data_IF_786312619473
#
_entry.id   IF_786312619473
#
_cell.length_a   1.000
_cell.length_b   1.000
_cell.length_c   1.000
_cell.angle_alpha   90.00
_cell.angle_beta   90.00
_cell.angle_gamma   90.00
#
_symmetry.space_group_name_H-M   'P 1'
#
loop_
_entity.id
_entity.type
_entity.pdbx_description
1 polymer ?
#
# COMPACT_ATOMS: atom_id res chain seq x y z
N UNK A 1 -24.29 -18.28 -29.07
CA UNK A 1 -22.84 -19.00 -28.32
C UNK A 1 -22.67 -19.03 -27.11
N UNK A 2 -23.25 -19.93 -26.33
CA UNK A 2 -23.04 -20.21 -25.20
C UNK A 2 -22.01 -20.67 -24.29
N UNK A 3 -21.86 -20.34 -22.83
CA UNK A 3 -21.26 -21.13 -21.69
C UNK A 3 -20.65 -20.78 -20.60
N UNK A 4 -22.42 -21.07 -20.19
CA UNK A 4 -22.14 -20.71 -18.51
C UNK A 4 -21.17 -22.33 -17.56
N UNK A 5 -21.18 -21.79 -16.68
CA UNK A 5 -20.88 -22.42 -15.53
C UNK A 5 -21.90 -23.87 -15.53
N UNK A 6 -21.41 -24.77 -15.05
CA UNK A 6 -21.76 -25.66 -13.47
C UNK A 6 -20.57 -26.59 -13.08
N UNK A 7 -20.56 -26.92 -11.39
CA UNK A 7 -20.25 -27.62 -11.27
C UNK A 7 -20.72 -28.38 -10.16
N UNK A 8 -21.12 -29.39 -9.80
CA UNK A 8 -21.43 -30.77 -8.97
C UNK A 8 -21.34 -31.84 -9.78
N UNK A 9 -20.32 -32.92 -8.76
CA UNK A 9 -20.88 -34.36 -8.41
C UNK A 9 -19.93 -35.17 -7.43
N UNK A 10 -20.77 -35.37 -6.22
CA UNK A 10 -20.08 -36.24 -5.12
C UNK A 10 -19.85 -37.53 -6.09
N UNK A 11 -19.43 -38.92 -5.85
CA UNK A 11 -19.93 -40.00 -5.37
C UNK A 11 -18.52 -40.82 -4.81
N UNK A 12 -18.81 -40.28 -3.53
CA UNK A 12 -17.54 -41.83 -2.87
C UNK A 12 -18.66 -42.73 -2.41
N UNK A 13 -17.72 -43.92 -3.00
CA UNK A 13 -18.46 -45.48 -2.27
C UNK A 13 -16.70 -46.23 -2.15
N UNK A 14 -17.05 -46.70 -0.81
CA UNK A 14 -15.75 -47.65 0.29
C UNK A 14 -16.31 -48.82 -0.29
N UNK A 15 -15.45 -49.67 0.13
CA UNK A 15 -15.02 -50.95 0.80
C UNK A 15 -14.50 -51.79 -0.58
N UNK A 16 -13.59 -52.94 -0.65
CA UNK A 16 -13.10 -53.61 0.72
C UNK A 16 -12.14 -54.34 -0.34
N UNK A 17 -11.41 -55.33 1.06
CA UNK A 17 -10.56 -56.75 1.12
C UNK A 17 -9.82 -57.13 0.32
N UNK A 18 -8.53 -57.37 1.14
CA UNK A 18 -7.66 -58.40 0.31
C UNK A 18 -6.05 -58.28 0.65
N UNK A 19 -5.77 -59.45 1.52
CA UNK A 19 -4.60 -59.68 2.32
C UNK A 19 -3.58 -60.09 1.94
N UNK A 20 -2.11 -60.19 2.54
CA UNK A 20 -1.04 -61.08 2.31
C UNK A 20 -0.03 -61.37 1.46
N UNK A 21 1.35 -60.57 1.34
CA UNK A 21 2.28 -61.67 1.47
C UNK A 21 3.80 -61.20 1.52
N UNK A 22 4.43 -61.53 2.54
CA UNK A 22 6.03 -60.58 2.88
C UNK A 22 7.09 -60.85 1.27
N UNK A 23 7.74 -59.75 0.83
CA UNK A 23 9.34 -59.87 1.35
C UNK A 23 9.45 -58.84 0.76
N UNK A 24 11.22 -58.12 1.36
CA UNK A 24 12.32 -57.47 0.89
C UNK A 24 12.37 -57.04 -0.24
N UNK A 25 12.46 -55.62 -0.35
CA UNK A 25 13.62 -55.07 -1.07
C UNK A 25 13.90 -54.01 -0.81
N UNK A 26 14.92 -53.87 -0.21
CA UNK A 26 16.05 -52.69 0.98
C UNK A 26 16.16 -51.83 -1.03
N UNK A 27 15.37 -50.61 -0.95
CA UNK A 27 16.52 -49.56 -1.61
C UNK A 27 16.19 -48.45 -0.49
N UNK A 28 17.44 -48.55 0.05
CA UNK A 28 18.13 -47.21 0.57
C UNK A 28 18.43 -45.98 -0.02
N UNK A 29 17.67 -45.13 -0.22
CA UNK A 29 17.75 -44.40 -1.06
C UNK A 29 19.19 -43.32 -0.57
N UNK A 30 19.85 -43.08 -2.04
CA UNK A 30 21.42 -43.03 -1.71
C UNK A 30 21.44 -41.42 -1.27
N UNK A 31 21.73 -41.12 -0.19
CA UNK A 31 22.89 -39.53 0.23
C UNK A 31 21.77 -38.40 -0.20
N UNK A 32 20.79 -37.83 0.52
CA UNK A 32 20.72 -36.49 0.62
C UNK A 32 21.54 -36.02 1.27
N UNK A 33 21.83 -35.05 0.58
CA UNK A 33 22.97 -34.14 1.31
C UNK A 33 23.07 -33.38 2.47
N UNK A 34 23.44 -33.15 3.68
CA UNK A 34 23.39 -32.65 4.35
C UNK A 34 22.72 -30.94 4.04
N UNK A 35 23.40 -30.30 3.12
CA UNK A 35 22.70 -28.99 2.66
C UNK A 35 21.20 -29.12 1.77
N UNK A 36 20.83 -30.30 1.68
CA UNK A 36 19.44 -30.12 0.16
C UNK A 36 18.25 -30.62 1.86
N UNK A 37 18.39 -31.37 2.89
CA UNK A 37 18.03 -31.01 3.95
C UNK A 37 17.67 -30.18 4.76
N UNK A 38 18.62 -29.62 5.05
CA UNK A 38 18.60 -27.78 5.42
C UNK A 38 17.77 -27.15 4.85
N UNK A 39 17.92 -26.76 3.59
CA UNK A 39 17.26 -26.36 2.31
C UNK A 39 16.19 -26.66 2.81
N UNK A 40 15.12 -27.83 2.40
CA UNK A 40 14.16 -27.69 2.39
C UNK A 40 13.79 -27.92 4.27
N UNK A 41 14.08 -28.16 4.94
CA UNK A 41 13.48 -27.38 6.14
C UNK A 41 13.27 -25.74 6.43
N UNK A 42 14.54 -25.33 5.68
CA UNK A 42 14.66 -24.18 6.02
C UNK A 42 13.12 -23.18 5.02
N UNK A 43 13.13 -24.16 4.33
CA UNK A 43 11.66 -23.44 2.87
C UNK A 43 10.94 -23.98 3.57
N UNK A 44 10.22 -25.26 4.40
CA UNK A 44 9.29 -25.32 5.11
C UNK A 44 9.22 -24.06 5.95
N UNK A 45 9.87 -24.38 7.07
CA UNK A 45 9.77 -23.07 7.63
C UNK A 45 9.65 -21.70 7.50
N UNK A 46 9.76 -21.34 6.27
CA UNK A 46 9.96 -20.21 5.77
C UNK A 46 8.05 -20.19 4.83
N UNK A 47 7.59 -21.23 4.55
CA UNK A 47 6.11 -21.28 4.21
C UNK A 47 5.41 -21.32 5.78
N UNK A 48 6.26 -21.64 6.81
CA UNK A 48 4.96 -21.76 7.72
C UNK A 48 5.04 -20.16 8.84
N UNK A 49 6.12 -19.59 8.22
CA UNK A 49 6.08 -17.56 8.62
C UNK A 49 6.34 -17.20 7.65
N UNK A 50 5.46 -16.31 6.74
CA UNK A 50 5.15 -15.68 5.49
C UNK A 50 6.43 -14.59 6.11
N UNK A 51 6.12 -14.00 7.46
CA UNK A 51 6.45 -12.55 7.70
C UNK A 51 7.92 -12.59 8.00
N UNK A 52 8.56 -13.18 8.59
CA UNK A 52 10.41 -14.37 8.79
C UNK A 52 10.48 -13.91 7.35
N UNK A 53 10.08 -14.62 6.47
CA UNK A 53 10.73 -15.43 5.11
C UNK A 53 10.82 -13.40 4.65
N UNK A 54 10.05 -12.75 4.93
CA UNK A 54 10.00 -11.49 4.28
C UNK A 54 11.15 -10.71 5.22
N UNK A 55 10.82 -10.62 6.53
CA UNK A 55 11.95 -10.15 6.98
C UNK A 55 13.82 -9.94 6.63
N UNK A 56 13.80 -11.87 6.61
CA UNK A 56 15.01 -12.16 5.83
C UNK A 56 15.49 -12.18 4.67
N UNK A 57 14.38 -12.05 3.57
CA UNK A 57 14.81 -11.24 2.40
C UNK A 57 15.23 -9.90 2.33
N UNK A 58 14.53 -8.84 3.67
CA UNK A 58 15.17 -7.78 3.56
C UNK A 58 16.71 -7.55 3.86
N UNK A 59 16.88 -8.56 4.75
CA UNK A 59 18.28 -8.11 5.40
C UNK A 59 19.52 -8.71 4.71
N UNK A 60 19.03 -9.56 3.34
CA UNK A 60 20.08 -10.45 2.65
C UNK A 60 20.07 -9.44 1.52
N UNK A 61 18.69 -8.71 0.83
CA UNK A 61 18.53 -8.06 -0.16
C UNK A 61 19.09 -7.05 -0.07
N UNK A 62 19.34 -6.04 1.26
CA UNK A 62 19.83 -5.05 1.34
C UNK A 62 21.36 -5.24 1.86
N UNK A 63 21.80 -6.22 1.90
CA UNK A 63 23.10 -6.94 2.36
C UNK A 63 23.49 -6.02 3.89
N UNK A 64 22.59 -6.38 4.88
CA UNK A 64 22.81 -5.71 6.37
C UNK A 64 23.88 -6.67 6.82
N UNK A 65 24.77 -5.44 7.36
CA UNK A 65 26.03 -5.79 8.18
C UNK A 65 26.13 -6.40 9.36
N UNK A 66 26.48 -7.60 9.50
CA UNK A 66 26.18 -7.88 11.03
C UNK A 66 26.51 -6.88 12.70
N UNK A 67 27.84 -6.39 11.72
CA UNK A 67 28.33 -5.07 12.60
C UNK A 67 27.62 -3.73 13.47
N UNK A 68 26.59 -3.68 12.26
CA UNK A 68 25.87 -2.46 12.09
C UNK A 68 24.14 -2.84 12.63
N UNK A 69 24.29 -3.70 12.88
CA UNK A 69 22.52 -4.71 12.88
C UNK A 69 22.35 -5.23 14.22
N UNK A 70 21.07 -5.10 15.28
CA UNK A 70 21.31 -6.40 15.88
C UNK A 70 19.94 -6.82 15.70
N UNK A 71 20.14 -8.37 16.01
CA UNK A 71 18.79 -9.27 15.87
C UNK A 71 18.13 -9.27 17.13
N UNK A 72 16.86 -9.30 16.53
CA UNK A 72 15.60 -9.70 17.30
C UNK A 72 15.16 -11.27 17.21
N UNK A 73 13.79 -11.92 17.95
CA UNK A 73 13.00 -13.27 17.64
C UNK A 73 12.29 -12.89 15.95
N UNK A 74 12.04 -11.98 16.09
CA UNK A 74 11.18 -11.41 14.61
C UNK A 74 11.44 -10.54 14.22
N UNK A 75 12.48 -9.91 13.82
CA UNK A 75 12.89 -8.44 13.18
C UNK A 75 14.45 -8.43 13.82
N UNK A 76 15.16 -7.34 13.00
CA UNK A 76 16.21 -6.64 13.08
C UNK A 76 16.75 -5.12 13.24
N UNK A 77 16.91 -4.34 13.78
CA UNK A 77 17.47 -2.90 14.05
C UNK A 77 18.48 -2.88 13.31
N UNK A 78 18.81 -1.98 12.31
CA UNK A 78 19.97 -1.74 11.48
C UNK A 78 20.44 0.09 11.40
N UNK A 79 21.63 0.29 11.67
CA UNK A 79 22.08 2.10 11.47
C UNK A 79 23.07 1.89 10.09
N UNK A 80 22.39 2.39 9.05
CA UNK A 80 23.36 2.70 8.03
C UNK A 80 23.86 3.67 8.41
N UNK A 81 23.53 4.70 8.89
CA UNK A 81 24.60 5.50 9.34
C UNK A 81 23.82 6.54 10.48
N UNK A 82 22.80 7.81 10.74
CA UNK A 82 22.96 8.43 12.09
C UNK A 82 21.37 7.81 12.63
N UNK A 83 20.72 7.16 11.69
CA UNK A 83 19.32 6.56 12.15
C UNK A 83 19.67 5.23 12.07
N UNK A 84 18.51 5.17 13.31
CA UNK A 84 18.42 3.58 13.33
C UNK A 84 17.11 3.19 12.71
N UNK A 85 16.97 1.88 11.76
CA UNK A 85 15.85 1.33 11.22
C UNK A 85 15.54 0.40 12.01
N UNK A 86 14.36 0.09 12.36
CA UNK A 86 13.49 -1.51 12.35
C UNK A 86 12.42 -2.28 12.03
N UNK A 87 13.24 -3.97 11.35
CA UNK A 87 12.36 -3.87 11.13
C UNK A 87 12.16 -5.01 11.02
N UNK A 88 10.76 -5.69 11.15
CA UNK A 88 10.10 -6.85 11.60
C UNK A 88 8.89 -7.30 11.31
N UNK A 89 8.29 -8.88 12.01
CA UNK A 89 6.90 -9.05 11.59
C UNK A 89 6.11 -9.29 12.70
N UNK A 90 5.16 -9.32 12.90
CA UNK A 90 3.51 -9.74 13.69
C UNK A 90 3.78 -11.39 13.63
N UNK A 91 3.29 -11.99 14.54
CA UNK A 91 3.04 -13.19 14.86
C UNK A 91 1.88 -13.55 13.77
N UNK A 92 2.05 -14.79 12.73
CA UNK A 92 1.22 -15.23 11.99
C UNK A 92 -0.21 -15.43 12.19
N UNK A 93 -1.42 -15.08 11.74
CA UNK A 93 -2.97 -15.43 12.09
C UNK A 93 -3.65 -16.05 10.83
N UNK A 94 -4.99 -16.54 11.32
CA UNK A 94 -5.47 -17.01 10.21
C UNK A 94 -6.31 -16.34 9.75
N UNK A 95 -6.78 -15.94 8.42
CA UNK A 95 -8.02 -15.05 7.86
C UNK A 95 -8.08 -15.45 6.90
N UNK A 96 -9.36 -15.90 6.50
CA UNK A 96 -10.18 -16.48 4.90
C UNK A 96 -9.55 -17.54 4.86
N UNK A 97 -8.94 -18.45 5.28
CA UNK A 97 -8.10 -20.06 5.12
C UNK A 97 -6.87 -19.46 4.27
N UNK A 98 -6.31 -18.21 4.98
CA UNK A 98 -4.78 -17.89 4.58
C UNK A 98 -4.08 -17.59 5.88
N UNK A 99 -2.39 -17.99 6.01
CA UNK A 99 -1.88 -17.97 6.98
C UNK A 99 -1.26 -16.60 6.76
N UNK A 100 -1.80 -15.37 7.24
CA UNK A 100 -1.28 -14.01 7.40
C UNK A 100 0.08 -13.75 8.38
N UNK A 101 0.80 -12.77 7.67
CA UNK A 101 1.60 -12.09 8.71
C UNK A 101 1.65 -10.16 8.42
N UNK A 102 1.76 -9.39 9.32
CA UNK A 102 1.88 -8.42 8.99
C UNK A 102 3.50 -7.83 8.90
N UNK A 103 4.11 -7.62 7.84
CA UNK A 103 5.69 -7.07 8.03
C UNK A 103 5.39 -5.38 8.23
N UNK A 104 6.59 -4.87 8.71
CA UNK A 104 6.82 -3.88 9.57
C UNK A 104 8.01 -2.91 9.21
N UNK A 105 8.42 -1.64 9.22
CA UNK A 105 9.37 -0.88 9.02
C UNK A 105 8.73 0.31 9.66
N UNK A 106 10.21 0.84 10.49
CA UNK A 106 10.53 1.90 11.10
C UNK A 106 11.62 2.43 11.15
N UNK A 107 11.42 3.52 10.90
CA UNK A 107 13.03 4.46 10.85
C UNK A 107 12.94 5.60 12.09
N UNK A 108 14.12 6.06 12.96
CA UNK A 108 13.19 6.90 13.80
C UNK A 108 14.15 8.47 13.30
N UNK A 109 13.58 9.48 13.55
CA UNK A 109 13.63 10.64 12.39
C UNK A 109 13.71 11.91 13.41
N UNK A 110 12.60 12.10 14.60
CA UNK A 110 12.78 12.94 15.29
C UNK A 110 12.09 12.97 17.28
N UNK A 111 12.72 13.30 17.94
CA UNK A 111 12.71 13.21 19.33
C UNK A 111 12.05 14.17 19.89
N UNK A 112 11.18 14.45 20.76
CA UNK A 112 11.12 15.33 21.58
C UNK A 112 9.35 16.44 21.10
N UNK A 113 8.94 15.66 19.96
CA UNK A 113 7.99 16.31 19.10
C UNK A 113 7.02 16.62 20.22
N UNK A 114 5.94 17.63 20.01
CA UNK A 114 4.75 18.15 20.94
C UNK A 114 4.03 18.65 19.88
N UNK A 115 2.67 17.66 19.88
CA UNK A 115 1.47 16.90 19.72
C UNK A 115 0.41 18.62 19.31
N UNK A 116 1.52 19.68 19.23
CA UNK A 116 0.48 20.80 19.24
C UNK A 116 -0.11 20.81 17.73
N UNK A 117 -1.12 21.75 17.62
CA UNK A 117 -2.50 22.10 16.34
C UNK A 117 -1.16 22.56 15.50
N UNK A 118 -0.19 23.41 15.84
CA UNK A 118 0.56 23.37 14.52
C UNK A 118 1.67 22.87 14.39
N UNK A 119 2.33 22.03 14.90
CA UNK A 119 3.13 21.11 14.63
C UNK A 119 2.21 19.52 14.35
N UNK A 120 1.02 19.40 14.22
CA UNK A 120 0.34 18.37 13.69
C UNK A 120 0.33 18.95 12.10
N UNK A 121 -0.09 20.45 12.19
CA UNK A 121 0.12 21.08 11.08
C UNK A 121 1.24 20.99 9.73
N UNK A 122 2.09 20.81 10.61
CA UNK A 122 3.76 20.37 10.06
C UNK A 122 3.77 19.62 9.62
N UNK A 123 3.55 18.42 10.67
CA UNK A 123 3.51 16.83 10.20
C UNK A 123 2.63 16.57 8.99
N UNK A 124 1.32 17.12 8.85
CA UNK A 124 0.20 16.49 7.91
C UNK A 124 0.97 17.24 6.78
N UNK A 125 1.30 18.28 6.41
CA UNK A 125 1.54 19.34 5.51
C UNK A 125 2.95 18.32 4.83
N UNK A 126 4.29 17.81 5.42
CA UNK A 126 5.37 16.91 5.14
C UNK A 126 4.76 15.43 4.28
N UNK A 127 3.43 15.06 5.02
CA UNK A 127 2.96 13.64 4.74
C UNK A 127 2.22 13.81 3.55
N UNK A 128 1.68 15.06 2.98
CA UNK A 128 1.34 15.67 1.48
C UNK A 128 2.51 14.74 0.73
N UNK A 129 3.71 14.96 0.94
CA UNK A 129 4.49 14.22 -0.18
C UNK A 129 4.80 12.68 0.02
N UNK A 130 3.98 11.98 1.08
CA UNK A 130 4.24 10.77 1.25
C UNK A 130 4.49 9.67 0.24
N UNK A 131 5.32 9.13 -0.01
CA UNK A 131 5.70 7.88 -1.34
C UNK A 131 5.87 6.78 -0.84
N UNK A 132 6.64 5.77 -0.08
CA UNK A 132 5.72 4.23 0.59
C UNK A 132 6.00 3.96 2.53
N UNK A 133 5.81 5.38 3.08
CA UNK A 133 6.20 5.88 4.40
C UNK A 133 5.31 6.76 4.87
N UNK A 134 4.47 6.50 5.89
CA UNK A 134 4.29 8.14 6.77
C UNK A 134 5.28 8.11 7.87
N UNK A 135 5.19 9.92 7.93
CA UNK A 135 5.57 10.54 8.99
C UNK A 135 4.60 10.24 10.03
N UNK A 136 4.69 9.69 10.93
CA UNK A 136 3.89 9.36 12.68
C UNK A 136 4.76 9.87 13.70
N UNK A 137 3.66 9.94 14.41
CA UNK A 137 3.96 10.15 16.08
C UNK A 137 3.91 8.35 16.52
N UNK A 138 4.45 7.80 16.89
CA UNK A 138 4.66 6.29 17.26
C UNK A 138 3.97 6.38 19.16
N UNK A 139 2.75 6.05 18.82
CA UNK A 139 2.14 5.72 19.64
C UNK A 139 1.21 7.23 20.11
N UNK A 140 -0.10 7.05 20.96
CA UNK A 140 -0.72 8.35 21.74
C UNK A 140 -0.06 9.37 22.79
N UNK A 141 0.94 8.87 23.44
CA UNK A 141 1.53 9.63 24.18
C UNK A 141 3.31 9.93 24.09
N UNK A 142 3.48 9.63 22.67
CA UNK A 142 5.01 9.75 22.36
C UNK A 142 5.43 11.01 22.10
N UNK A 143 6.63 11.49 22.14
CA UNK A 143 7.50 12.50 21.54
C UNK A 143 8.25 11.75 20.48
N UNK A 144 8.31 10.60 19.99
CA UNK A 144 8.62 10.12 18.67
C UNK A 144 8.28 9.89 17.50
N UNK A 145 8.67 10.59 16.48
CA UNK A 145 8.64 10.89 15.07
C UNK A 145 9.69 9.97 14.45
N UNK A 146 8.34 8.86 13.63
CA UNK A 146 9.18 7.65 13.08
C UNK A 146 8.71 7.67 11.42
N UNK A 147 9.34 7.64 10.61
CA UNK A 147 8.51 6.58 8.97
C UNK A 147 8.22 5.67 9.49
N UNK A 148 7.19 5.39 9.04
CA UNK A 148 6.64 4.15 9.05
C UNK A 148 5.52 3.53 7.90
N UNK A 149 5.92 1.96 7.65
CA UNK A 149 5.45 1.36 6.93
C UNK A 149 5.27 -0.07 6.85
N UNK A 150 4.16 -0.74 6.52
CA UNK A 150 3.46 -2.01 6.70
C UNK A 150 3.05 -2.65 5.35
N UNK A 151 2.93 -4.17 5.62
CA UNK A 151 2.58 -4.60 4.68
C UNK A 151 2.01 -6.15 5.37
N UNK A 152 0.78 -6.54 4.46
CA UNK A 152 0.11 -7.86 4.70
C UNK A 152 1.05 -8.76 3.90
N UNK A 153 1.40 -10.20 4.57
CA UNK A 153 2.13 -10.82 3.80
C UNK A 153 1.33 -12.57 4.24
N UNK A 154 1.26 -13.28 3.11
CA UNK A 154 0.99 -14.52 3.03
C UNK A 154 1.46 -15.51 1.57
N UNK A 155 1.30 -16.71 1.99
CA UNK A 155 1.90 -17.48 0.65
C UNK A 155 2.04 -16.97 -0.33
N UNK A 156 0.65 -16.44 -0.75
CA UNK A 156 0.97 -16.08 -2.64
C UNK A 156 1.41 -15.01 -3.08
N UNK A 157 1.01 -14.21 -1.93
CA UNK A 157 1.67 -12.43 -2.18
C UNK A 157 3.39 -12.40 -1.88
N UNK A 158 3.74 -13.47 -1.06
CA UNK A 158 5.34 -13.71 -0.49
C UNK A 158 6.21 -13.12 -1.74
N UNK A 159 5.65 -13.21 -3.14
CA UNK A 159 6.82 -12.79 -4.30
C UNK A 159 7.25 -11.19 -4.46
N UNK A 160 5.70 -10.90 -4.55
CA UNK A 160 5.27 -9.45 -5.08
C UNK A 160 5.66 -8.32 -3.83
N UNK A 161 5.29 -8.94 -2.42
CA UNK A 161 5.31 -8.28 -1.18
C UNK A 161 6.75 -7.99 -0.50
N UNK A 162 8.08 -9.39 -0.85
CA UNK A 162 9.27 -9.19 -0.62
C UNK A 162 9.66 -8.11 -1.32
N UNK A 163 9.72 -8.05 -3.01
CA UNK A 163 10.33 -6.66 -3.88
C UNK A 163 9.08 -5.84 -3.34
N UNK A 164 8.47 -4.86 -3.12
CA UNK A 164 7.58 -4.05 -3.06
C UNK A 164 7.86 -3.07 -1.32
N UNK A 165 7.60 -4.14 -0.92
CA UNK A 165 8.64 -4.18 0.52
C UNK A 165 9.82 -3.69 0.51
N UNK A 166 10.84 -4.78 0.14
CA UNK A 166 12.34 -4.10 0.56
C UNK A 166 12.68 -2.16 -0.22
N UNK A 167 11.88 -2.10 -1.46
CA UNK A 167 11.46 -1.26 -1.90
C UNK A 167 11.37 0.18 -0.86
N UNK A 168 10.49 0.38 0.28
CA UNK A 168 9.99 0.71 0.91
C UNK A 168 10.62 0.91 1.77
N UNK A 169 11.40 -0.35 2.55
CA UNK A 169 12.29 -0.11 3.69
C UNK A 169 13.54 0.68 3.03
N UNK A 170 14.31 0.32 1.89
CA UNK A 170 15.02 1.11 1.39
C UNK A 170 15.34 2.75 1.22
N UNK A 171 14.09 3.01 0.64
CA UNK A 171 13.54 4.51 0.48
C UNK A 171 12.96 5.33 1.82
N UNK A 172 12.62 4.21 2.46
CA UNK A 172 12.45 4.78 4.04
C UNK A 172 13.93 5.43 4.90
N UNK A 173 14.90 4.23 4.27
CA UNK A 173 16.08 4.84 5.73
C UNK A 173 16.82 5.80 4.69
N UNK A 174 16.86 5.37 3.34
CA UNK A 174 17.90 7.16 2.42
C UNK A 174 16.88 7.71 3.39
N UNK A 175 15.11 7.90 3.09
CA UNK A 175 14.84 9.47 3.04
C UNK A 175 15.09 10.03 4.79
N UNK A 176 15.29 9.42 5.68
CA UNK A 176 15.92 9.47 7.32
C UNK A 176 17.12 9.96 7.26
N UNK A 177 18.04 9.06 6.64
CA UNK A 177 19.78 10.25 6.30
C UNK A 177 19.30 11.15 5.56
N UNK A 178 18.66 11.63 4.55
CA UNK A 178 18.65 13.19 3.58
C UNK A 178 17.82 13.99 4.37
N UNK A 179 16.82 13.76 5.26
CA UNK A 179 15.34 14.70 5.08
C UNK A 179 15.44 14.62 6.76
N UNK A 180 15.87 13.99 7.76
CA UNK A 180 15.54 13.97 8.91
C UNK A 180 16.18 14.89 9.84
N UNK A 181 16.99 15.49 10.21
CA UNK A 181 17.51 16.99 10.47
C UNK A 181 16.64 17.52 9.91
N UNK A 182 16.73 17.52 8.69
CA UNK A 182 15.65 19.05 8.32
C UNK A 182 13.68 19.10 8.52
N UNK A 183 13.28 17.82 9.03
CA UNK A 183 12.20 17.03 9.64
C UNK A 183 11.85 17.80 11.33
N UNK A 184 13.30 17.11 11.79
CA UNK A 184 13.36 17.39 13.38
C UNK A 184 13.21 18.92 13.17
N UNK A 185 14.24 19.85 12.54
CA UNK A 185 14.26 21.36 12.74
C UNK A 185 13.20 21.94 12.41
N UNK A 186 12.00 21.67 11.12
CA UNK A 186 10.59 22.00 10.90
C UNK A 186 9.50 21.78 12.17
N UNK A 187 9.71 20.64 12.82
CA UNK A 187 9.03 20.00 13.74
C UNK A 187 9.00 20.22 15.17
N UNK A 188 10.44 21.26 15.19
CA UNK A 188 10.92 22.06 16.64
C UNK A 188 11.46 21.11 17.30
N UNK A 189 11.04 19.76 16.90
CA UNK A 189 12.24 18.86 17.52
C UNK A 189 13.51 18.31 17.41
N UNK A 190 13.96 17.43 18.35
CA UNK A 190 15.49 16.94 18.03
C UNK A 190 15.99 16.00 17.14
N UNK A 191 16.95 15.74 16.20
CA UNK A 191 17.06 14.58 15.31
C UNK A 191 17.18 13.28 15.97
N UNK A 192 16.71 12.43 15.85
CA UNK A 192 16.92 10.91 16.80
C UNK A 192 17.70 10.08 16.02
N UNK A 193 19.34 11.42 16.05
CA UNK A 193 20.10 10.42 15.60
C UNK A 193 20.59 9.36 17.07
N UNK A 194 21.43 8.32 16.78
CA UNK A 194 21.53 7.43 17.48
C UNK A 194 22.70 6.32 16.94
N UNK A 195 23.58 5.59 17.56
CA UNK A 195 24.36 4.45 17.22
C UNK A 195 24.05 3.09 17.80
N UNK A 196 24.67 2.40 17.18
CA UNK A 196 23.89 0.77 17.30
C UNK A 196 25.25 0.47 18.95
N UNK A 197 24.12 -0.26 19.55
CA UNK A 197 24.61 -0.25 20.94
C UNK A 197 25.70 -0.76 21.75
N UNK A 198 26.87 -1.52 20.86
CA UNK A 198 28.56 -2.13 20.97
C UNK A 198 29.36 -1.49 20.14
N UNK A 199 28.88 -1.28 18.85
CA UNK A 199 29.82 -0.41 17.63
C UNK A 199 29.84 1.39 17.48
N UNK A 200 29.08 1.84 18.83
CA UNK A 200 28.47 2.92 18.21
C UNK A 200 28.32 4.16 17.16
N UNK A 201 28.71 4.91 16.91
CA UNK A 201 28.46 5.31 15.58
C UNK A 201 29.33 5.12 14.54
N UNK A 202 28.14 4.92 12.71
CA UNK A 202 29.08 4.43 12.21
C UNK A 202 29.49 6.05 11.39
N UNK A 203 31.04 5.74 11.08
CA UNK A 203 31.52 6.99 10.58
C UNK A 203 31.19 7.20 8.93
N UNK A 204 31.03 6.08 8.43
CA UNK A 204 31.17 6.13 6.65
C UNK A 204 29.44 5.86 6.43
N UNK A 205 28.95 6.38 5.38
CA UNK A 205 27.42 5.96 5.00
C UNK A 205 27.70 4.10 4.69
N UNK A 206 26.47 3.50 5.08
CA UNK A 206 26.22 2.26 4.59
C UNK A 206 25.85 2.22 2.93
N UNK A 207 26.68 1.69 1.83
CA UNK A 207 26.47 1.37 0.43
C UNK A 207 25.02 1.48 0.27
N UNK A 208 23.91 0.85 0.76
CA UNK A 208 22.75 0.75 0.81
C UNK A 208 22.19 2.43 0.95
N UNK A 209 22.46 3.26 1.25
CA UNK A 209 22.23 4.83 1.64
C UNK A 209 22.15 5.28 0.05
N UNK A 210 23.45 4.72 -1.24
CA UNK A 210 23.01 5.04 -2.02
C UNK A 210 21.75 4.85 -3.18
N UNK A 211 20.84 3.67 -2.41
CA UNK A 211 19.98 3.43 -3.06
C UNK A 211 19.32 4.30 -4.11
N UNK A 212 18.70 5.22 -3.30
CA UNK A 212 17.80 6.56 -4.54
C UNK A 212 18.47 6.76 -5.53
N UNK A 213 19.74 7.68 -5.11
CA UNK A 213 20.55 7.74 -6.71
C UNK A 213 21.50 6.88 -7.40
N UNK A 214 21.43 5.39 -6.70
CA UNK A 214 22.11 4.69 -7.85
C UNK A 214 20.95 3.72 -8.56
N UNK A 215 20.02 3.74 -8.18
CA UNK A 215 18.77 2.66 -8.62
C UNK A 215 17.58 3.20 -9.08
N UNK A 216 16.86 4.36 -8.22
CA UNK A 216 15.73 5.19 -8.33
C UNK A 216 15.38 6.22 -9.01
N UNK A 217 16.58 6.75 -9.30
CA UNK A 217 16.30 8.08 -9.87
C UNK A 217 16.81 8.17 -11.20
N UNK A 218 17.85 6.89 -11.48
CA UNK A 218 18.09 6.81 -13.45
C UNK A 218 16.65 5.76 -13.90
N UNK A 219 15.53 5.50 -12.94
CA UNK A 219 14.62 5.11 -13.52
C UNK A 219 13.13 5.99 -13.47
N UNK A 220 13.59 6.91 -12.68
CA UNK A 220 12.70 8.38 -12.33
C UNK A 220 12.60 9.50 -13.45
N UNK A 221 13.87 9.42 -14.25
CA UNK A 221 14.42 9.89 -15.59
C UNK A 221 13.35 9.64 -16.82
N UNK A 222 12.80 8.31 -16.58
CA UNK A 222 12.15 7.82 -17.74
C UNK A 222 10.79 8.18 -17.95
N UNK A 223 9.97 7.76 -18.83
CA UNK A 223 8.65 7.34 -19.14
C UNK A 223 7.85 6.65 -18.04
N UNK A 224 6.60 7.00 -17.28
CA UNK A 224 5.94 5.89 -16.36
C UNK A 224 5.95 4.66 -16.65
N UNK A 225 6.49 3.89 -16.46
CA UNK A 225 6.03 2.51 -16.51
C UNK A 225 4.41 1.90 -16.16
N UNK A 226 3.80 2.67 -15.52
CA UNK A 226 2.49 2.17 -15.12
C UNK A 226 1.21 3.01 -15.85
N UNK A 227 2.02 4.03 -16.65
CA UNK A 227 0.89 4.40 -18.04
C UNK A 227 0.63 3.22 -18.76
N UNK A 228 -0.58 3.12 -19.38
CA UNK A 228 -0.75 2.26 -20.46
C UNK A 228 -2.63 1.70 -20.03
N UNK A 229 -1.98 0.17 -20.92
CA UNK A 229 -3.44 -0.48 -20.75
C UNK A 229 -3.90 -1.28 -19.67
N UNK A 230 -3.23 -1.39 -18.50
CA UNK A 230 -3.55 -1.79 -17.03
C UNK A 230 -4.04 -0.33 -16.38
N UNK A 231 -3.92 0.64 -16.91
CA UNK A 231 -5.03 1.62 -16.17
C UNK A 231 -6.25 1.65 -16.76
N UNK A 232 -5.87 1.13 -18.28
CA UNK A 232 -7.40 1.56 -18.96
C UNK A 232 -8.35 0.23 -18.52
N UNK A 233 -7.63 -0.93 -18.65
CA UNK A 233 -8.13 -2.51 -17.77
C UNK A 233 -9.01 -2.17 -16.13
N UNK A 234 -7.90 -1.26 -15.81
CA UNK A 234 -9.20 -1.11 -13.96
C UNK A 234 -10.25 -0.35 -14.19
N UNK A 235 -10.02 0.41 -15.17
CA UNK A 235 -11.51 1.95 -15.64
C UNK A 235 -12.46 0.44 -15.92
N UNK A 236 -12.23 -0.21 -16.48
CA UNK A 236 -13.14 -1.38 -16.92
C UNK A 236 -13.46 -1.97 -15.71
N UNK A 237 -12.96 -2.73 -15.30
CA UNK A 237 -12.83 -3.54 -13.68
C UNK A 237 -13.81 -2.68 -12.83
N UNK A 238 -13.37 -1.52 -13.07
CA UNK A 238 -13.79 -0.66 -11.68
C UNK A 238 -15.70 -0.18 -12.25
N UNK A 239 -15.94 -0.20 -13.54
CA UNK A 239 -17.04 -0.20 -13.70
C UNK A 239 -18.32 -0.93 -12.77
N UNK A 240 -17.95 -1.83 -12.57
CA UNK A 240 -18.83 -2.79 -11.13
C UNK A 240 -18.65 -2.44 -9.78
N UNK A 241 -19.69 -2.97 -8.95
CA UNK A 241 -19.69 -2.58 -7.44
C UNK A 241 -18.20 -3.02 -7.06
N UNK A 242 -17.53 -2.22 -5.70
CA UNK A 242 -18.50 -1.31 -4.91
C UNK A 242 -18.49 0.12 -5.51
N UNK A 243 -17.58 0.42 -6.60
CA UNK A 243 -17.11 1.59 -7.34
C UNK A 243 -18.73 2.10 -7.93
N UNK A 244 -18.77 3.73 -8.03
CA UNK A 244 -19.85 4.18 -8.28
C UNK A 244 -19.73 4.51 -9.48
N UNK A 245 -18.79 5.41 -9.73
CA UNK A 245 -17.83 5.73 -11.01
C UNK A 245 -16.50 5.86 -10.98
N UNK A 246 -15.91 5.03 -12.31
CA UNK A 246 -14.88 5.29 -12.62
C UNK A 246 -14.58 5.69 -13.94
N UNK A 247 -13.95 6.71 -13.81
CA UNK A 247 -13.12 7.59 -15.18
C UNK A 247 -11.71 7.16 -15.49
N UNK A 248 -11.21 7.14 -16.68
CA UNK A 248 -9.78 7.24 -17.03
C UNK A 248 -9.54 7.94 -18.56
N UNK A 249 -8.55 8.16 -19.13
CA UNK A 249 -8.29 8.73 -19.93
C UNK A 249 -7.44 7.82 -21.44
N UNK A 250 -7.70 8.12 -22.36
CA UNK A 250 -7.65 7.39 -23.85
C UNK A 250 -6.16 6.92 -23.67
N UNK A 251 -5.10 7.69 -23.02
CA UNK A 251 -3.30 7.70 -23.22
C UNK A 251 -3.57 6.49 -21.79
N UNK A 252 -4.49 6.45 -20.75
CA UNK A 252 -3.84 5.86 -19.36
C UNK A 252 -2.96 5.79 -18.83
N UNK A 253 -3.20 7.18 -18.82
CA UNK A 253 -2.08 8.52 -17.77
C UNK A 253 -2.83 8.72 -16.40
N UNK A 254 -4.20 8.15 -16.29
CA UNK A 254 -4.98 8.17 -14.86
C UNK A 254 -6.29 7.56 -15.07
N UNK A 255 -6.51 7.65 -13.89
CA UNK A 255 -8.09 7.20 -13.07
C UNK A 255 -8.41 7.80 -12.05
N UNK A 256 -9.47 8.24 -12.20
CA UNK A 256 -10.62 8.28 -10.74
C UNK A 256 -11.31 7.27 -10.54
N UNK A 257 -11.98 7.32 -9.64
CA UNK A 257 -12.76 6.12 -9.04
C UNK A 257 -13.93 7.14 -7.67
N UNK A 258 -14.39 6.96 -7.40
CA UNK A 258 -16.01 7.25 -6.88
C UNK A 258 -16.29 5.64 -5.73
N UNK A 259 -15.96 5.74 -4.47
CA UNK A 259 -16.48 4.82 -3.23
C UNK A 259 -17.70 6.03 -2.37
N UNK A 260 -18.89 4.84 -2.08
CA UNK A 260 -19.29 5.13 -1.07
C UNK A 260 -19.26 6.12 0.62
N UNK A 261 -19.09 6.69 0.47
CA UNK A 261 -19.05 7.61 2.17
C UNK A 261 -20.52 8.11 2.71
N UNK A 262 -21.72 7.84 3.60
CA UNK A 262 -22.20 8.19 3.71
C UNK A 262 -23.56 8.32 2.82
N UNK A 263 -23.50 10.24 2.80
CA UNK A 263 -24.42 10.60 1.16
C UNK A 263 -23.76 10.96 0.71
N UNK A 264 -22.47 10.78 0.57
CA UNK A 264 -21.34 11.62 -0.66
C UNK A 264 -20.94 10.38 -0.80
N UNK A 265 -19.16 10.52 -1.66
CA UNK A 265 -18.32 9.92 -1.98
C UNK A 265 -16.76 10.08 -1.82
N UNK A 266 -16.13 9.07 -1.66
CA UNK A 266 -14.77 9.06 -0.77
C UNK A 266 -14.01 9.24 -2.87
N UNK A 267 -13.24 9.83 -2.86
CA UNK A 267 -12.48 10.16 -4.57
C UNK A 267 -10.97 9.43 -4.54
N UNK A 268 -10.78 8.25 -5.18
CA UNK A 268 -9.67 7.91 -5.37
C UNK A 268 -9.30 8.87 -6.81
N UNK A 269 -8.33 9.52 -6.85
CA UNK A 269 -7.34 9.73 -8.33
C UNK A 269 -6.11 8.99 -8.55
N UNK A 270 -5.72 8.29 -9.49
CA UNK A 270 -4.32 7.25 -9.54
C UNK A 270 -3.91 8.57 -11.51
N UNK A 271 -2.65 9.11 -10.81
CA UNK A 271 -2.04 9.56 -11.93
C UNK A 271 -0.68 9.16 -11.88
N UNK A 272 0.09 9.16 -13.56
CA UNK A 272 1.38 9.14 -13.97
C UNK A 272 1.83 10.50 -14.56
N UNK A 273 1.09 11.76 -14.43
CA UNK A 273 1.26 13.01 -14.83
C UNK A 273 2.43 13.70 -13.67
N UNK A 274 1.85 13.40 -12.58
CA UNK A 274 2.87 14.26 -11.41
C UNK A 274 4.02 13.19 -10.99
N UNK A 275 5.21 14.09 -11.35
CA UNK A 275 6.61 12.94 -11.06
C UNK A 275 6.55 13.53 -9.34
N UNK A 276 7.29 12.58 -8.76
CA UNK A 276 7.92 13.05 -7.16
C UNK A 276 8.90 13.19 -6.81
N UNK A 277 9.20 14.86 -6.44
CA UNK A 277 10.81 15.66 -6.67
C UNK A 277 12.16 14.96 -6.16
N UNK A 278 12.11 13.75 -5.82
CA UNK A 278 13.00 13.02 -5.33
C UNK A 278 13.12 11.66 -6.10
N UNK A 279 11.80 11.13 -6.24
CA UNK A 279 11.82 9.60 -6.87
C UNK A 279 11.69 9.87 -8.25
N UNK A 280 11.32 10.76 -8.97
CA UNK A 280 10.93 10.86 -10.66
C UNK A 280 9.77 10.87 -10.67
N UNK A 281 9.70 9.92 -11.85
CA UNK A 281 8.13 9.38 -12.70
C UNK A 281 7.93 8.29 -11.53
N UNK A 282 6.66 8.05 -11.66
CA UNK A 282 5.95 7.03 -11.53
C UNK A 282 4.04 6.67 -11.20
N UNK A 283 3.89 6.51 -10.07
CA UNK A 283 2.08 6.50 -10.19
C UNK A 283 1.81 7.07 -9.02
N UNK A 284 0.81 8.20 -8.77
CA UNK A 284 0.54 8.84 -7.64
C UNK A 284 -1.16 8.66 -7.34
N UNK A 285 -0.86 8.19 -6.27
CA UNK A 285 -2.69 7.52 -5.64
C UNK A 285 -2.79 8.65 -4.52
N UNK A 286 -3.92 9.57 -4.84
CA UNK A 286 -4.66 9.89 -3.31
C UNK A 286 -5.98 9.39 -3.68
N UNK A 287 -6.47 8.73 -2.37
CA UNK A 287 -7.84 8.74 -1.20
C UNK A 287 -8.20 9.90 -0.67
N UNK A 288 -9.14 11.20 -1.58
CA UNK A 288 -9.61 11.97 -0.32
C UNK A 288 -11.37 11.53 0.25
N UNK A 289 -11.32 11.76 1.52
CA UNK A 289 -12.19 11.44 2.16
C UNK A 289 -13.58 12.85 1.77
N UNK A 290 -14.77 13.01 1.85
CA UNK A 290 -15.82 13.80 1.87
C UNK A 290 -16.16 14.36 3.16
N UNK A 291 -15.24 14.46 4.10
CA UNK A 291 -15.75 15.22 5.51
C UNK A 291 -15.18 17.08 5.64
N UNK A 292 -16.35 16.99 6.01
CA UNK A 292 -16.95 18.13 5.74
C UNK A 292 -16.77 18.70 7.45
N UNK A 293 -15.73 18.71 8.32
CA UNK A 293 -15.19 19.52 9.28
C UNK A 293 -14.47 20.16 9.10
N UNK A 294 -14.30 21.05 9.80
CA UNK A 294 -13.37 22.37 10.01
C UNK A 294 -12.10 21.93 9.69
N UNK A 295 -11.63 22.90 8.18
CA UNK A 295 -10.24 22.32 7.77
C UNK A 295 -8.90 22.79 8.64
N UNK A 296 -9.27 23.43 9.84
CA UNK A 296 -8.51 23.69 11.09
C UNK A 296 -7.96 21.98 11.71
N UNK A 297 -8.97 20.96 11.70
CA UNK A 297 -8.95 19.73 12.60
C UNK A 297 -8.28 18.64 11.37
N UNK A 298 -8.47 18.62 10.43
CA UNK A 298 -7.88 17.88 9.13
C UNK A 298 -6.56 17.53 9.42
N UNK A 299 -5.71 18.51 10.06
CA UNK A 299 -4.18 17.31 10.33
C UNK A 299 -4.14 16.60 11.48
N UNK A 300 -5.45 16.66 12.87
CA UNK A 300 -5.34 16.20 13.81
C UNK A 300 -6.03 15.04 13.17
N UNK A 301 -7.30 15.21 12.48
CA UNK A 301 -7.78 13.60 11.85
C UNK A 301 -6.57 12.87 11.33
N UNK A 302 -5.96 13.61 10.12
CA UNK A 302 -5.09 12.73 9.43
C UNK A 302 -4.04 11.67 10.24
N UNK A 303 -3.93 12.78 11.26
CA UNK A 303 -2.87 12.06 12.46
C UNK A 303 -3.32 10.72 12.98
N UNK A 304 -4.93 10.53 13.50
CA UNK A 304 -5.61 9.88 14.01
C UNK A 304 -5.97 8.87 13.35
N UNK A 305 -6.19 8.89 11.86
CA UNK A 305 -6.01 7.85 10.62
C UNK A 305 -4.30 7.29 10.66
N UNK A 306 -3.91 7.90 10.37
CA UNK A 306 -2.29 7.20 10.29
C UNK A 306 -1.99 6.08 11.42
N UNK A 307 -2.45 6.59 12.74
CA UNK A 307 -2.05 5.58 14.21
C UNK A 307 -3.05 5.06 13.59
N UNK A 308 -4.36 4.82 13.99
CA UNK A 308 -5.88 3.77 13.89
C UNK A 308 -5.07 2.73 12.09
N UNK A 309 -5.01 3.20 11.15
CA UNK A 309 -4.58 2.38 9.78
C UNK A 309 -3.66 1.48 10.26
N UNK A 310 -2.13 1.59 11.01
CA UNK A 310 -1.29 0.71 11.99
C UNK A 310 -1.39 0.20 12.55
N UNK A 311 -2.79 0.47 13.79
CA UNK A 311 -2.91 -0.39 14.86
C UNK A 311 -4.20 -1.36 14.83
N UNK A 312 -4.63 -1.25 13.57
CA UNK A 312 -5.84 -1.58 13.15
C UNK A 312 -5.82 -3.28 12.15
N UNK A 313 -6.49 -4.37 11.85
CA UNK A 313 -6.49 -5.39 10.69
C UNK A 313 -7.20 -4.57 9.81
N UNK A 314 -6.31 -3.29 8.77
CA UNK A 314 -7.29 -3.22 7.49
C UNK A 314 -6.99 -4.02 6.05
N UNK A 315 -6.18 -5.04 6.18
CA UNK A 315 -6.16 -5.61 5.03
C UNK A 315 -4.96 -5.02 3.87
N UNK A 316 -5.51 -3.74 4.03
CA UNK A 316 -4.50 -3.17 2.56
C UNK A 316 -3.03 -2.43 3.73
N UNK A 317 -2.34 -2.34 2.85
CA UNK A 317 -1.16 -2.04 3.01
C UNK A 317 -0.56 -0.84 3.58
N UNK A 318 -0.22 -0.26 4.44
CA UNK A 318 0.33 1.38 4.66
C UNK A 318 1.27 1.86 4.28
N UNK A 319 1.49 1.66 3.17
CA UNK A 319 2.28 2.36 2.14
C UNK A 319 2.48 3.67 1.35
N UNK A 320 2.17 4.84 2.46
CA UNK A 320 1.88 6.16 2.15
C UNK A 320 1.23 6.90 3.26
N UNK A 321 0.55 8.24 3.21
CA UNK A 321 -0.20 8.47 4.61
C UNK A 321 -1.49 9.20 4.21
N UNK A 322 -1.94 9.15 5.55
CA UNK A 322 -3.20 10.51 5.63
C UNK A 322 -2.33 11.90 5.94
N UNK A 323 -2.71 12.68 5.54
CA UNK A 323 -2.57 14.11 5.32
C UNK A 323 -4.28 14.83 5.29
N UNK A 324 -3.79 16.59 5.40
CA UNK A 324 -4.59 17.37 5.47
C UNK A 324 -4.52 17.79 3.75
N UNK A 325 -5.34 17.10 3.01
CA UNK A 325 -5.25 17.65 1.80
C UNK A 325 -5.49 19.04 1.21
N UNK A 326 -5.81 19.53 -0.49
CA UNK A 326 -6.02 21.19 -0.55
C UNK A 326 -7.98 20.99 -0.10
N UNK A 327 -8.60 19.75 -0.23
CA UNK A 327 -9.86 19.91 -0.25
C UNK A 327 -10.26 18.46 0.71
N UNK A 328 -9.84 18.10 0.99
CA UNK A 328 -9.83 16.90 2.19
C UNK A 328 -9.36 16.36 2.80
N UNK A 329 -9.36 15.48 3.83
CA UNK A 329 -8.39 14.62 4.29
C UNK A 329 -8.15 13.39 3.10
N UNK A 330 -6.80 13.01 3.55
CA UNK A 330 -6.40 12.57 1.54
C UNK A 330 -5.74 11.66 2.65
N UNK A 331 -5.85 10.45 2.34
CA UNK A 331 -4.03 9.08 2.00
C UNK A 331 -3.40 9.51 0.54
N UNK A 332 -2.23 9.57 0.72
CA UNK A 332 -1.31 9.93 -0.36
C UNK A 332 -0.24 8.51 -0.57
N UNK A 333 0.00 8.22 -1.84
CA UNK A 333 0.90 7.22 -1.98
C UNK A 333 1.63 7.16 -2.96
N UNK A 334 3.05 7.30 -3.18
CA UNK A 334 4.12 7.36 -4.82
C UNK A 334 4.05 6.25 -4.77
N UNK A 335 4.33 5.65 -5.96
CA UNK A 335 5.18 4.63 -6.26
C UNK A 335 6.16 4.49 -7.47
N UNK A 336 7.11 4.38 -7.30
CA UNK A 336 7.98 5.25 -8.24
C UNK A 336 8.26 3.61 -9.47
N UNK A 337 8.82 4.49 -10.34
CA UNK A 337 9.21 3.35 -11.45
C UNK A 337 9.57 2.05 -11.46
N UNK A 338 10.84 2.10 -10.13
CA UNK A 338 11.30 0.73 -9.32
C UNK A 338 10.21 -0.05 -9.14
N UNK A 339 8.86 0.04 -8.60
CA UNK A 339 8.32 -0.95 -8.21
C UNK A 339 7.09 -1.74 -8.78
N UNK A 340 7.36 -0.84 -10.14
CA UNK A 340 5.92 -1.57 -11.15
C UNK A 340 6.70 -3.02 -11.49
N UNK A 341 5.58 -4.04 -11.40
CA UNK A 341 5.48 -4.92 -11.63
C UNK A 341 4.28 -5.14 -13.12
N UNK A 342 4.10 -5.91 -13.62
CA UNK A 342 2.89 -6.00 -14.20
C UNK A 342 1.75 -6.54 -13.33
N UNK A 343 0.15 -6.01 -13.17
CA UNK A 343 -0.45 -6.68 -12.66
C UNK A 343 -0.45 -5.79 -11.07
N UNK A 344 0.46 -5.33 -10.78
CA UNK A 344 0.35 -4.90 -9.53
C UNK A 344 -0.40 -3.59 -9.73
N UNK A 345 -0.70 -2.83 -10.19
CA UNK A 345 -1.86 -2.06 -10.24
C UNK A 345 -3.13 -2.21 -9.53
N UNK A 346 -3.39 -3.46 -10.15
CA UNK A 346 -5.14 -3.45 -10.22
C UNK A 346 -4.68 -3.93 -8.08
N UNK A 347 -4.03 -4.45 -7.90
CA UNK A 347 -3.84 -4.95 -6.56
C UNK A 347 -3.50 -3.33 -5.41
N UNK A 348 -3.06 -2.26 -6.05
CA UNK A 348 -3.02 -1.10 -5.37
C UNK A 348 -3.96 -0.52 -5.62
N UNK A 349 -4.89 -0.22 -6.31
CA UNK A 349 -5.97 -0.21 -6.57
C UNK A 349 -7.00 -0.76 -5.54
N UNK A 350 -7.15 -1.86 -5.38
CA UNK A 350 -8.39 -2.18 -4.83
C UNK A 350 -7.37 -2.31 -2.82
N UNK A 351 -6.13 -2.08 -2.84
CA UNK A 351 -6.08 -1.50 -1.36
C UNK A 351 -6.73 -0.09 -0.98
N UNK A 352 -6.69 0.45 -2.37
CA UNK A 352 -7.60 1.94 -2.30
C UNK A 352 -9.17 1.54 -1.70
N UNK A 353 -9.79 0.79 -2.49
CA UNK A 353 -11.02 0.48 -2.06
C UNK A 353 -10.98 -0.20 -0.68
N UNK A 354 -10.44 -0.98 -0.49
CA UNK A 354 -10.53 -1.83 1.10
C UNK A 354 -10.65 -0.32 2.32
N UNK A 355 -9.11 0.23 1.85
CA UNK A 355 -8.97 1.39 2.77
C UNK A 355 -10.15 2.37 3.12
N UNK A 356 -11.06 2.71 1.75
CA UNK A 356 -12.29 3.89 1.69
C UNK A 356 -13.14 2.91 2.87
N UNK A 357 -13.56 1.56 2.27
CA UNK A 357 -14.68 1.19 2.78
C UNK A 357 -14.26 1.46 4.54
N UNK A 358 -12.53 0.76 4.96
CA UNK A 358 -12.81 0.51 6.29
C UNK A 358 -12.51 2.32 6.69
N UNK A 359 -12.14 3.81 6.74
CA UNK A 359 -12.36 4.30 6.72
C UNK A 359 -14.15 4.51 6.86
N UNK A 360 -15.19 4.37 6.03
CA UNK A 360 -16.31 4.34 6.03
C UNK A 360 -17.03 3.66 7.54
N UNK A 361 -16.76 2.15 7.34
CA UNK A 361 -17.41 1.18 7.97
C UNK A 361 -16.68 1.30 9.68
N UNK A 362 -15.19 1.38 9.79
CA UNK A 362 -15.17 0.84 10.90
C UNK A 362 -14.27 2.49 11.66
N UNK A 363 -13.95 3.24 10.99
CA UNK A 363 -13.54 4.67 11.50
C UNK A 363 -14.46 5.93 11.77
N UNK A 364 -15.30 5.75 10.95
CA UNK A 364 -16.43 6.66 10.75
C UNK A 364 -17.74 6.49 11.14
N UNK A 365 -18.05 4.96 11.19
CA UNK A 365 -19.32 4.26 11.41
C UNK A 365 -20.58 4.25 10.62
N UNK A 366 -20.27 4.45 9.61
CA UNK A 366 -21.07 4.26 7.77
C UNK A 366 -21.14 2.92 7.65
N UNK A 367 -22.72 2.65 7.05
CA UNK A 367 -22.90 1.67 6.43
C UNK A 367 -22.94 1.60 4.61
N UNK A 368 -21.45 0.90 4.53
CA UNK A 368 -21.00 0.99 3.03
C UNK A 368 -21.80 0.47 2.10
N UNK A 369 -22.35 -0.97 2.17
CA UNK A 369 -23.45 -1.20 1.27
C UNK A 369 -24.67 -0.40 1.06
N UNK A 370 -25.29 -0.02 2.31
CA UNK A 370 -26.33 1.22 2.27
C UNK A 370 -26.32 2.63 1.34
N UNK A 371 -24.72 3.50 1.94
CA UNK A 371 -24.16 4.04 1.36
C UNK A 371 -24.30 3.58 -0.16
N UNK A 372 -23.74 2.54 -1.05
CA UNK A 372 -23.42 1.88 -1.94
C UNK A 372 -24.69 2.13 -2.91
N UNK A 373 -25.85 1.69 -2.06
CA UNK A 373 -27.33 1.97 -2.97
C UNK A 373 -27.84 3.32 -3.20
N UNK A 374 -27.33 3.94 -2.08
CA UNK A 374 -27.76 5.04 -1.99
C UNK A 374 -27.38 6.05 -3.38
N UNK A 375 -25.87 6.18 -3.20
CA UNK A 375 -25.16 6.52 -4.34
C UNK A 375 -25.45 6.09 -5.58
N UNK A 376 -25.60 4.80 -6.03
CA UNK A 376 -25.83 4.15 -7.01
C UNK A 376 -27.21 4.65 -7.72
N UNK A 377 -28.07 4.92 -6.74
CA UNK A 377 -29.75 5.57 -7.29
C UNK A 377 -29.28 6.87 -7.47
N UNK A 378 -28.54 7.61 -6.66
CA UNK A 378 -28.65 8.81 -7.06
C UNK A 378 -27.54 9.49 -8.36
N UNK A 379 -26.57 8.39 -8.79
CA UNK A 379 -26.01 8.30 -9.80
C UNK A 379 -26.75 7.69 -11.07
N UNK A 380 -28.04 6.81 -11.07
CA UNK A 380 -28.85 6.77 -11.79
C UNK A 380 -29.84 7.80 -12.63
N UNK A 381 -30.96 7.83 -11.43
CA UNK A 381 -31.36 9.47 -11.51
C UNK A 381 -30.94 10.61 -12.27
N UNK A 382 -29.26 10.90 -11.85
CA UNK A 382 -28.32 11.83 -12.31
C UNK A 382 -28.67 11.33 -13.87
N UNK A 383 -28.07 10.39 -14.59
CA UNK A 383 -27.96 10.16 -15.71
C UNK A 383 -29.47 9.62 -16.59
N UNK A 384 -30.45 9.44 -16.45
CA UNK A 384 -31.94 9.52 -16.46
C UNK A 384 -31.78 11.19 -17.21
N UNK A 385 -31.91 11.81 -16.16
CA UNK A 385 -31.74 13.43 -16.13
C UNK A 385 -31.07 13.99 -17.81
N UNK A 386 -30.16 13.47 -17.26
CA UNK A 386 -29.07 14.28 -18.39
C UNK A 386 -29.41 13.48 -19.92
N UNK A 387 -29.88 12.23 -19.61
CA UNK A 387 -30.51 11.70 -21.00
C UNK A 387 -31.60 12.59 -21.44
N UNK A 388 -32.56 12.88 -20.75
CA UNK A 388 -33.53 13.72 -20.84
C UNK A 388 -32.93 15.46 -21.68
N UNK A 389 -31.51 16.04 -21.14
CA UNK A 389 -31.81 17.21 -21.26
C UNK A 389 -30.84 16.87 -22.79
N UNK A 390 -30.05 16.14 -23.27
CA UNK A 390 -29.71 15.45 -24.41
C UNK A 390 -30.40 15.00 -25.50
N UNK A 391 -31.53 14.35 -24.95
CA UNK A 391 -33.07 14.40 -26.34
C UNK A 391 -33.71 15.70 -26.75
N UNK A 392 -33.69 16.77 -25.85
CA UNK A 392 -34.80 17.59 -25.45
C UNK A 392 -33.90 18.52 -26.20
N UNK A 393 -32.26 18.78 -26.48
CA UNK A 393 -31.65 20.06 -27.20
C UNK A 393 -31.25 18.98 -28.54
N UNK A 394 -31.23 17.72 -28.76
CA UNK A 394 -31.45 16.75 -30.42
C UNK A 394 -32.47 17.46 -30.90
N UNK A 395 -33.79 17.84 -29.82
CA UNK A 395 -35.39 17.64 -30.92
C UNK A 395 -35.26 19.46 -31.02
N UNK A 396 -34.14 20.20 -30.59
CA UNK A 396 -34.23 21.66 -30.66
C UNK A 396 -34.05 22.15 -31.90
N UNK A 397 -32.53 20.95 -32.43
CA UNK A 397 -31.84 21.48 -33.42
C UNK A 397 -32.02 20.92 -34.96
N UNK A 398 -33.24 20.06 -34.68
CA UNK A 398 -34.05 19.90 -36.11
C UNK A 398 -35.66 20.54 -36.28
N UNK A 399 -35.93 21.46 -35.72
CA UNK A 399 -36.72 22.04 -35.87
C UNK A 399 -36.66 23.72 -36.19
N UNK A 400 -35.58 23.69 -37.21
CA UNK A 400 -34.58 25.18 -37.62
C UNK A 400 -35.06 25.16 -39.21
N UNK A 401 -36.22 26.10 -39.61
CA UNK A 401 -36.36 26.83 -40.41
C UNK A 401 -36.45 25.68 -42.09
N UNK A 402 -38.01 26.05 -42.59
CA UNK A 402 -38.26 25.94 -44.04
C UNK A 402 -37.31 27.05 -44.85
N UNK A 403 -36.62 26.28 -45.35
CA UNK A 403 -36.36 26.88 -46.52
C UNK A 403 -37.44 27.42 -47.62
N UNK A 404 -37.92 28.32 -47.96
CA UNK A 404 -38.69 29.09 -48.86
C UNK A 404 -37.84 28.42 -50.00
N UNK A 405 -38.61 27.81 -50.77
CA UNK A 405 -38.20 27.63 -52.53
C UNK A 405 -39.13 28.79 -53.29
N UNK A 406 -38.23 29.75 -53.91
CA UNK A 406 -38.55 30.41 -55.13
C UNK A 406 -39.64 31.31 -55.10
#
# INVERSE_FOLDING_TARGET
>A
MFGRFFFFRLLTHASEVGACIDEVNSTVNPRRSPEQSVKEAVMSSLIEDPGLAVVEHIFKEMKIDREWSTRQERGFTWWGKDFAQTVWAEPPFEDSGFRISRVHARTDVAAGFKGTPENLAKLSALNRFASLSALIVDGRESSEIRFAASMYVHEQTLPWVKRLFSIAVATQAVDAQIKGKVIAGMLGARPAVSGHPESGRRNDCDDMLNFLAAVVAPRGQRASLWQGEEVKEAVEQLQGPPCILATGDDRGAGLTAEFPFFERTSLLRATTEEAHPQLGTGILFRLSLPITDSKQDWPKGAHLLNTRELDSFTRAPFLGSWCAGDQAITFVSFYPNIAYQPGLLWNLITSMVIRARWVAEEASGDNWNESFERASRAKMEMMEALGEVFTKKGNKKTKGTPRRAR
#
